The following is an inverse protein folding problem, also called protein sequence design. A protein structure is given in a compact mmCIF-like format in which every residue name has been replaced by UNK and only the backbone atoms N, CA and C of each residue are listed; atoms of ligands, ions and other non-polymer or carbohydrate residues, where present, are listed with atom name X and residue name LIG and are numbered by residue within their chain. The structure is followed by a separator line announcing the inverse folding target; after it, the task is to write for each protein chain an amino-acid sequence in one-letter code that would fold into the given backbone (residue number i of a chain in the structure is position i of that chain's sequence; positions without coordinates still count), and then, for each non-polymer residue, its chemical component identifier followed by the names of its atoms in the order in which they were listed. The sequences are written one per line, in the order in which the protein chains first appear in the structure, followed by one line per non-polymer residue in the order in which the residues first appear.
data_IF_211644583131
#
_entry.id   IF_211644583131
#
_cell.length_a   1.000
_cell.length_b   1.000
_cell.length_c   1.000
_cell.angle_alpha   90.00
_cell.angle_beta   90.00
_cell.angle_gamma   90.00
#
_symmetry.space_group_name_H-M   'P 1'
#
loop_
_entity.id
_entity.type
_entity.pdbx_description
1 polymer ?
#
# COMPACT_ATOMS: atom_id res chain seq x y z
N UNK A 1 -16.23 -4.36 13.62
CA UNK A 1 -15.47 -5.01 14.48
C UNK A 1 -14.09 -3.77 14.21
N UNK A 2 -13.03 -3.89 15.21
CA UNK A 2 -11.96 -3.03 14.97
C UNK A 2 -10.75 -3.64 13.88
N UNK A 3 -11.21 -5.37 14.10
CA UNK A 3 -10.29 -5.55 12.73
C UNK A 3 -10.49 -5.30 10.96
N UNK A 4 -11.83 -4.96 11.47
CA UNK A 4 -12.40 -4.96 9.84
C UNK A 4 -12.54 -3.60 9.45
N UNK A 5 -12.52 -2.69 10.32
CA UNK A 5 -11.90 -1.18 10.35
C UNK A 5 -10.58 -1.12 9.83
N UNK A 6 -9.84 -1.61 10.71
CA UNK A 6 -8.11 -1.60 10.44
C UNK A 6 -7.73 -2.09 8.89
N UNK A 7 -8.63 -2.86 8.13
CA UNK A 7 -8.21 -3.81 7.35
C UNK A 7 -8.64 -2.80 6.25
N UNK A 8 -10.13 -2.10 6.32
CA UNK A 8 -9.82 -0.98 4.99
C UNK A 8 -9.66 0.31 5.57
N UNK A 9 -8.96 0.64 6.56
CA UNK A 9 -8.03 1.61 6.34
C UNK A 9 -6.97 1.34 5.72
N UNK A 10 -6.44 0.09 5.72
CA UNK A 10 -4.94 -0.34 5.36
C UNK A 10 -5.38 -0.63 3.55
N UNK A 11 -6.57 -0.71 3.06
CA UNK A 11 -7.26 -1.03 1.79
C UNK A 11 -6.85 0.89 1.13
N UNK A 12 -7.28 1.31 2.05
CA UNK A 12 -7.82 2.57 1.77
C UNK A 12 -6.08 2.93 1.37
N UNK A 13 -4.93 2.63 2.22
CA UNK A 13 -3.83 3.17 2.02
C UNK A 13 -3.08 2.64 1.06
N UNK A 14 -3.22 1.03 1.03
CA UNK A 14 -2.92 0.88 -0.30
C UNK A 14 -3.20 1.17 -1.61
N UNK A 15 -4.37 1.99 -2.04
CA UNK A 15 -5.35 2.77 -3.00
C UNK A 15 -4.41 3.69 -3.28
N UNK A 16 -4.67 4.45 -1.59
CA UNK A 16 -3.95 6.19 -1.76
C UNK A 16 -2.41 5.77 -2.84
N UNK A 17 -1.83 4.76 -1.86
CA UNK A 17 -0.28 4.62 -2.35
C UNK A 17 -0.09 4.37 -3.95
N UNK A 18 -1.18 3.62 -4.41
CA UNK A 18 -1.22 2.49 -5.67
C UNK A 18 -1.27 4.69 -6.77
N UNK A 19 -2.14 5.38 -6.02
CA UNK A 19 -2.06 6.66 -6.61
C UNK A 19 -1.01 7.68 -6.59
N UNK A 20 -0.45 7.54 -5.59
CA UNK A 20 0.64 8.36 -5.42
C UNK A 20 2.05 7.98 -7.01
N UNK A 21 1.85 6.57 -6.77
CA UNK A 21 3.06 6.14 -7.52
C UNK A 21 2.20 6.36 -9.04
N UNK A 22 1.32 6.05 -9.65
CA UNK A 22 0.95 6.54 -10.75
C UNK A 22 0.89 8.32 -11.11
N UNK A 23 1.11 9.05 -10.44
CA UNK A 23 1.48 10.29 -10.65
C UNK A 23 2.73 10.68 -10.38
N UNK A 24 3.11 10.00 -9.89
CA UNK A 24 4.63 10.45 -10.03
C UNK A 24 5.96 8.95 -9.05
N UNK A 25 6.08 8.26 -10.29
CA UNK A 25 6.59 7.43 -9.56
C UNK A 25 7.91 7.45 -8.66
N UNK A 26 8.67 8.65 -9.04
CA UNK A 26 9.49 8.84 -8.25
C UNK A 26 9.16 9.53 -6.85
N UNK A 27 7.82 9.75 -6.53
CA UNK A 27 7.36 10.55 -5.17
C UNK A 27 8.26 9.65 -4.33
N UNK A 28 8.48 10.45 -3.43
CA UNK A 28 9.41 10.12 -2.18
C UNK A 28 8.62 9.33 -1.49
N UNK A 29 7.63 9.44 -1.06
CA UNK A 29 6.81 8.96 -0.28
C UNK A 29 6.30 7.49 -0.48
N UNK A 30 5.70 7.33 -2.28
CA UNK A 30 5.68 6.34 -2.88
C UNK A 30 7.34 4.89 -2.80
N UNK A 31 7.95 5.80 -3.17
CA UNK A 31 9.46 5.52 -3.10
C UNK A 31 9.89 4.29 -1.67
N UNK A 32 9.44 4.90 -0.10
CA UNK A 32 9.80 5.01 0.49
C UNK A 32 9.19 3.69 1.29
N UNK A 33 7.58 3.98 1.26
CA UNK A 33 6.81 3.44 2.08
C UNK A 33 5.83 2.39 1.24
N UNK A 34 5.75 2.34 -0.09
CA UNK A 34 4.96 1.42 -0.52
C UNK A 34 5.20 0.16 -0.58
N UNK A 35 6.76 -0.67 -0.70
CA UNK A 35 6.90 -1.76 -1.07
C UNK A 35 7.56 -2.47 1.18
N UNK A 36 7.43 -1.15 1.43
CA UNK A 36 8.03 -1.55 3.04
C UNK A 36 6.81 -1.98 3.61
N UNK A 37 5.17 -1.55 3.44
CA UNK A 37 3.77 -1.29 4.05
C UNK A 37 3.55 -2.55 3.51
N UNK A 38 3.14 -2.88 1.68
CA UNK A 38 2.58 -3.52 0.93
C UNK A 38 3.38 -4.79 0.55
N UNK A 39 2.92 -5.97 0.05
CA UNK A 39 3.73 -6.00 -0.81
C UNK A 39 3.85 -5.64 -2.15
N UNK A 40 5.01 -6.02 -3.17
CA UNK A 40 4.93 -5.04 -3.99
C UNK A 40 3.76 -5.49 -5.15
N UNK A 41 3.52 -7.09 -5.12
CA UNK A 41 3.20 -7.01 -6.22
C UNK A 41 1.51 -6.60 -6.65
N UNK A 42 1.05 -6.44 -4.66
CA UNK A 42 -0.06 -6.19 -4.50
C UNK A 42 -0.41 -4.57 -4.95
N UNK A 43 0.72 -3.27 -5.21
CA UNK A 43 0.51 -2.15 -5.36
C UNK A 43 0.56 -1.89 -6.48
N UNK A 44 1.35 -3.50 -7.43
CA UNK A 44 1.32 -2.88 -8.84
C UNK A 44 -0.36 -3.55 -9.07
N UNK A 45 -0.55 -4.36 -8.46
CA UNK A 45 -2.06 -4.84 -8.99
C UNK A 45 -3.02 -3.79 -8.91
N UNK A 46 -2.97 -3.08 -7.79
CA UNK A 46 -3.85 -2.01 -7.20
C UNK A 46 -3.17 -1.04 -8.29
N UNK A 47 -2.36 -0.23 -8.92
CA UNK A 47 -2.19 0.44 -9.74
C UNK A 47 -2.83 -0.22 -11.44
N UNK A 48 -2.71 -1.14 -11.55
CA UNK A 48 -3.42 -1.42 -12.60
C UNK A 48 -4.89 -1.39 -12.56
N UNK A 49 -5.73 -1.71 -11.50
CA UNK A 49 -6.62 -1.72 -11.25
C UNK A 49 -7.33 -0.22 -11.35
N UNK A 50 -6.51 0.38 -10.57
CA UNK A 50 -7.29 2.26 -10.70
C UNK A 50 -7.50 2.51 -12.40
N UNK A 51 -6.07 2.12 -12.84
CA UNK A 51 -6.13 2.01 -14.43
C UNK A 51 -6.95 1.55 -15.28
N UNK A 52 -8.16 0.94 -14.69
CA UNK A 52 -9.01 -0.23 -15.06
C UNK A 52 -8.30 -1.55 -16.19
N UNK A 53 -7.61 -1.66 -15.62
CA UNK A 53 -6.59 -2.90 -16.08
C UNK A 53 -6.33 -4.35 -15.89
N UNK A 54 -7.09 -4.40 -14.68
CA UNK A 54 -7.08 -5.46 -13.47
C UNK A 54 -7.55 -5.96 -12.67
N UNK A 55 -7.06 -6.64 -11.83
CA UNK A 55 -8.67 -7.23 -10.48
C UNK A 55 -7.77 -6.03 -9.25
N UNK A 56 -8.46 -5.91 -8.48
CA UNK A 56 -7.86 -4.79 -7.13
C UNK A 56 -6.89 -5.60 -6.04
N UNK A 57 -5.89 -4.93 -6.27
CA UNK A 57 -4.97 -5.39 -5.36
C UNK A 57 -5.32 -5.84 -3.96
N UNK A 58 -4.53 -5.89 -3.07
CA UNK A 58 -4.85 -6.92 -1.46
C UNK A 58 -3.91 -6.45 -0.54
N UNK A 59 -4.65 -5.71 0.37
CA UNK A 59 -3.62 -5.31 1.51
C UNK A 59 -3.75 -6.51 2.58
N UNK A 60 -2.57 -6.73 2.70
CA UNK A 60 -2.42 -7.47 3.86
C UNK A 60 -1.63 -6.76 5.45
N UNK A 61 -3.07 -6.93 6.01
CA UNK A 61 -2.31 -6.37 7.45
C UNK A 61 -1.47 -6.85 8.32
N UNK A 62 -0.91 -7.62 8.42
CA UNK A 62 0.33 -8.21 8.85
C UNK A 62 1.85 -7.65 8.22
N UNK A 63 1.57 -7.49 7.32
CA UNK A 63 3.04 -6.82 6.39
C UNK A 63 2.89 -5.31 6.61
N UNK A 64 1.78 -4.95 6.71
CA UNK A 64 1.62 -3.45 7.23
C UNK A 64 1.95 -3.45 8.44
N UNK A 65 1.08 -3.84 9.04
CA UNK A 65 2.08 -3.61 10.54
C UNK A 65 3.73 -3.97 10.66
N UNK A 66 4.02 -5.22 10.19
CA UNK A 66 5.46 -5.24 9.88
C UNK A 66 6.23 -4.24 9.78
N UNK A 67 5.76 -3.62 8.74
CA UNK A 67 6.34 -2.60 7.89
C UNK A 67 6.16 -1.27 8.85
N UNK A 68 5.50 -0.85 9.45
CA UNK A 68 5.36 -0.24 10.32
C UNK A 68 6.54 0.46 11.60
N UNK A 69 6.03 -1.54 12.18
CA UNK A 69 7.47 -1.52 13.27
C UNK A 69 9.07 -1.35 12.64
N UNK A 70 9.34 -1.78 11.63
CA UNK A 70 9.88 -1.77 10.83
C UNK A 70 10.70 -0.19 10.63
N UNK A 71 10.07 0.78 9.81
CA UNK A 71 9.77 2.12 9.36
C UNK A 71 9.96 3.00 10.59
N UNK A 72 9.49 2.26 12.31
CA UNK A 72 9.47 3.10 13.21
C UNK A 72 10.76 3.03 13.66
N UNK A 73 11.53 1.81 13.34
CA UNK A 73 12.69 1.41 13.90
C UNK A 73 13.75 2.24 13.50
N UNK A 74 13.42 2.61 12.16
CA UNK A 74 14.97 3.42 11.50
C UNK A 74 14.95 4.95 11.79
N UNK A 75 13.84 5.48 12.24
CA UNK A 75 13.56 6.63 13.14
C UNK A 75 14.28 6.91 14.57
#
# INVERSE_FOLDING_TARGET
TIEQRARRAVDRCLSHMASLGLEDYNNEVFLRYAARLFPFQEVRSEMAFIQGKGPKGKANLKCFLDGMLVLAEED
#
